data_IF_373896366036
#
_entry.id   IF_373896366036
#
_cell.length_a   1.000
_cell.length_b   1.000
_cell.length_c   1.000
_cell.angle_alpha   90.00
_cell.angle_beta   90.00
_cell.angle_gamma   90.00
#
_symmetry.space_group_name_H-M   'P 1'
#
loop_
_entity.id
_entity.type
_entity.pdbx_description
1 polymer ?
#
# COMPACT_ATOMS: atom_id res chain seq x y z
N UNK A 1 -2.48 -20.71 -1.92
CA UNK A 1 -1.03 -20.72 -2.53
C UNK A 1 -1.18 -21.69 -2.54
N UNK A 2 -0.41 -22.63 -3.84
CA UNK A 2 -0.46 -23.81 -4.57
C UNK A 2 0.86 -24.19 -4.25
N UNK A 3 1.33 -25.47 -3.79
CA UNK A 3 3.11 -26.31 -3.51
C UNK A 3 2.56 -26.71 -4.81
N UNK A 4 3.95 -27.01 -5.21
CA UNK A 4 3.80 -28.63 -6.60
C UNK A 4 4.04 -29.97 -5.45
N UNK A 5 3.24 -30.51 -6.58
CA UNK A 5 3.50 -32.07 -6.11
C UNK A 5 4.43 -32.59 -5.51
N UNK A 6 5.25 -32.40 -6.60
CA UNK A 6 6.88 -32.73 -6.14
C UNK A 6 7.63 -32.33 -5.02
N UNK A 7 7.42 -30.98 -4.79
CA UNK A 7 7.68 -30.50 -3.17
C UNK A 7 6.99 -31.57 -2.28
N UNK A 8 5.92 -31.43 -2.60
CA UNK A 8 4.83 -32.31 -0.86
C UNK A 8 5.61 -33.75 -0.61
N UNK A 9 5.98 -34.68 -2.21
CA UNK A 9 6.73 -35.79 -2.81
C UNK A 9 8.27 -35.21 -1.39
N UNK A 10 9.17 -34.85 -1.70
CA UNK A 10 9.80 -34.03 -0.85
C UNK A 10 9.90 -34.38 0.30
N UNK A 11 8.93 -33.54 0.67
CA UNK A 11 8.69 -33.00 2.02
C UNK A 11 8.37 -33.88 3.13
N UNK A 12 7.14 -34.81 2.43
CA UNK A 12 6.71 -36.03 2.82
C UNK A 12 7.82 -37.16 3.97
N UNK A 13 8.47 -38.03 3.48
CA UNK A 13 9.71 -38.28 3.51
C UNK A 13 10.15 -37.66 4.75
N UNK A 14 10.71 -36.78 5.06
CA UNK A 14 11.38 -35.79 5.98
C UNK A 14 10.90 -35.49 7.22
N UNK A 15 9.45 -35.24 7.12
CA UNK A 15 8.85 -34.99 8.42
C UNK A 15 8.25 -35.87 9.19
N UNK A 16 7.82 -37.30 8.13
CA UNK A 16 7.81 -38.64 9.03
C UNK A 16 8.54 -38.95 10.53
N UNK A 17 10.00 -38.88 10.54
CA UNK A 17 10.55 -39.80 11.54
C UNK A 17 10.55 -38.69 12.76
N UNK A 18 9.55 -37.38 12.23
CA UNK A 18 10.24 -36.15 13.11
C UNK A 18 9.01 -35.93 14.37
N UNK A 19 7.94 -36.42 13.29
CA UNK A 19 6.26 -36.21 14.36
C UNK A 19 5.40 -37.51 13.59
N UNK A 20 6.25 -38.10 15.07
CA UNK A 20 5.37 -39.76 15.19
C UNK A 20 4.80 -39.80 16.32
N UNK A 21 4.29 -38.50 17.65
CA UNK A 21 3.75 -38.79 18.13
C UNK A 21 3.15 -37.69 18.89
N UNK A 22 1.77 -37.59 18.98
CA UNK A 22 1.31 -36.26 19.17
C UNK A 22 2.27 -35.13 19.96
N UNK A 23 2.39 -35.42 20.78
CA UNK A 23 3.99 -34.42 21.74
C UNK A 23 5.49 -34.07 20.89
N UNK A 24 5.79 -34.49 20.04
CA UNK A 24 6.44 -33.50 19.10
C UNK A 24 5.93 -33.02 18.17
N UNK A 25 4.57 -33.12 17.40
CA UNK A 25 4.05 -32.12 16.58
C UNK A 25 3.39 -31.39 17.39
N UNK A 26 3.00 -31.07 18.49
CA UNK A 26 2.74 -30.24 19.38
C UNK A 26 3.68 -28.91 19.19
N UNK A 27 5.31 -29.85 20.25
CA UNK A 27 6.14 -28.79 20.35
C UNK A 27 6.70 -28.44 19.00
N UNK A 28 6.61 -28.97 17.89
CA UNK A 28 6.95 -28.30 16.73
C UNK A 28 6.49 -27.14 16.39
N UNK A 29 5.04 -27.17 16.52
CA UNK A 29 3.83 -26.36 15.75
C UNK A 29 3.95 -25.28 16.45
N UNK A 30 4.25 -25.66 17.99
CA UNK A 30 4.07 -24.14 18.70
C UNK A 30 5.43 -23.15 18.74
N UNK A 31 6.58 -24.46 18.58
CA UNK A 31 7.86 -23.26 18.00
C UNK A 31 7.74 -22.63 17.00
N UNK A 32 6.99 -23.17 15.82
CA UNK A 32 6.63 -22.67 14.98
C UNK A 32 6.31 -21.50 14.48
N UNK A 33 4.74 -21.59 15.30
CA UNK A 33 3.51 -20.34 14.69
C UNK A 33 3.40 -19.96 15.93
N UNK A 34 3.72 -20.45 17.37
CA UNK A 34 3.19 -19.43 18.62
C UNK A 34 1.83 -20.52 19.02
N UNK A 35 2.14 -20.39 20.12
CA UNK A 35 0.64 -20.86 20.96
C UNK A 35 -0.72 -20.06 21.21
N UNK A 36 -1.42 -20.70 20.00
CA UNK A 36 -2.85 -20.55 19.74
C UNK A 36 -3.14 -19.49 18.51
N UNK A 37 -2.06 -20.36 17.41
CA UNK A 37 -2.14 -20.08 15.89
C UNK A 37 -3.58 -20.65 15.28
N UNK A 38 -4.43 -20.09 14.61
CA UNK A 38 -5.81 -20.71 14.32
C UNK A 38 -5.70 -22.06 13.25
N UNK A 39 -4.43 -21.93 12.55
CA UNK A 39 -4.42 -23.43 11.68
C UNK A 39 -3.91 -24.83 12.67
N UNK A 40 -3.63 -24.25 14.44
CA UNK A 40 -3.34 -25.10 15.09
C UNK A 40 -5.12 -25.89 15.32
N UNK A 41 -6.02 -25.27 15.67
CA UNK A 41 -7.41 -25.88 15.67
C UNK A 41 -8.19 -26.73 14.73
N UNK A 42 -7.45 -26.96 13.47
CA UNK A 42 -7.81 -27.27 12.12
C UNK A 42 -6.74 -28.52 12.03
N UNK A 43 -5.95 -29.37 12.98
CA UNK A 43 -5.27 -30.25 13.00
C UNK A 43 -5.64 -31.02 14.30
N UNK A 44 -5.98 -32.15 13.71
CA UNK A 44 -5.92 -33.78 14.65
C UNK A 44 -4.83 -34.19 14.83
N UNK A 45 -4.25 -33.77 16.10
CA UNK A 45 -2.71 -34.11 16.36
C UNK A 45 -2.86 -36.09 16.77
N UNK A 46 -3.58 -36.50 17.07
CA UNK A 46 -3.39 -38.22 17.63
C UNK A 46 -4.14 -38.66 16.61
N UNK A 47 -3.70 -38.01 15.08
CA UNK A 47 -4.01 -39.17 13.60
C UNK A 47 -3.28 -40.04 13.42
N UNK A 48 -2.96 -41.27 12.80
CA UNK A 48 -1.72 -41.69 12.30
C UNK A 48 -0.84 -40.66 11.19
N UNK A 49 0.68 -41.25 11.76
CA UNK A 49 1.75 -39.88 11.14
C UNK A 49 1.26 -39.70 9.43
N UNK A 50 0.79 -41.19 8.72
CA UNK A 50 1.01 -41.01 7.41
C UNK A 50 -0.78 -40.20 6.98
N UNK A 51 -1.65 -40.01 7.60
CA UNK A 51 -2.62 -39.16 7.55
C UNK A 51 -2.71 -37.92 8.03
N UNK A 52 -1.56 -37.62 9.13
CA UNK A 52 -0.92 -36.30 9.50
C UNK A 52 -0.56 -35.30 8.77
N UNK A 53 0.86 -35.80 8.15
CA UNK A 53 1.74 -34.69 7.86
C UNK A 53 1.09 -34.44 6.16
N UNK A 54 0.70 -34.95 5.39
CA UNK A 54 -0.29 -34.40 4.54
C UNK A 54 -1.17 -33.52 4.63
N UNK A 55 -1.87 -33.58 5.65
CA UNK A 55 -2.95 -32.60 6.23
C UNK A 55 -2.36 -31.59 6.96
N UNK A 56 -1.09 -31.31 7.48
CA UNK A 56 -0.33 -30.29 8.30
C UNK A 56 0.10 -29.89 6.90
N UNK A 57 0.78 -30.52 5.76
CA UNK A 57 1.46 -29.35 4.55
C UNK A 57 0.00 -28.76 3.80
N UNK A 58 -1.51 -29.33 3.88
CA UNK A 58 -2.01 -28.87 3.60
C UNK A 58 -2.79 -27.28 4.06
N UNK A 59 -3.08 -27.71 5.16
CA UNK A 59 -3.15 -26.72 6.69
C UNK A 59 -2.07 -25.46 6.37
N UNK A 60 -0.79 -26.04 6.49
CA UNK A 60 0.15 -24.58 6.14
C UNK A 60 0.05 -23.93 5.24
N UNK A 61 -0.29 -24.60 3.80
CA UNK A 61 -0.26 -24.18 2.51
C UNK A 61 -1.65 -22.97 2.55
N UNK A 62 -2.53 -23.41 2.62
CA UNK A 62 -3.72 -23.16 3.05
C UNK A 62 -3.92 -21.72 3.70
N UNK A 63 -3.23 -21.60 5.34
CA UNK A 63 -2.86 -20.74 5.94
C UNK A 63 -1.89 -19.64 5.54
N UNK A 64 -1.12 -19.98 4.63
CA UNK A 64 0.09 -19.01 3.76
C UNK A 64 0.90 -18.50 4.55
N UNK A 65 0.84 -16.93 4.95
CA UNK A 65 2.40 -16.49 5.98
C UNK A 65 1.92 -16.54 7.06
N UNK A 66 2.58 -16.57 8.23
CA UNK A 66 2.69 -16.54 9.78
C UNK A 66 3.14 -15.00 10.31
N UNK A 67 3.74 -14.24 9.20
CA UNK A 67 4.09 -13.39 9.29
C UNK A 67 4.58 -13.12 7.46
N UNK A 68 5.08 -11.68 7.19
CA UNK A 68 5.25 -10.90 5.99
C UNK A 68 6.35 -11.88 5.23
N UNK A 69 6.30 -12.53 4.08
CA UNK A 69 7.17 -13.16 3.65
C UNK A 69 7.89 -14.20 4.50
N UNK A 70 7.17 -14.54 5.37
CA UNK A 70 7.96 -15.88 5.93
C UNK A 70 6.60 -17.01 6.26
N UNK A 71 6.77 -17.90 5.02
CA UNK A 71 5.33 -18.89 4.67
C UNK A 71 5.04 -19.57 6.09
N UNK A 72 4.02 -20.23 6.77
CA UNK A 72 4.20 -20.92 7.79
C UNK A 72 4.56 -22.18 7.54
N UNK A 73 4.89 -22.96 6.36
CA UNK A 73 5.12 -24.18 6.09
C UNK A 73 7.13 -23.99 6.17
N UNK A 74 7.23 -22.84 5.79
CA UNK A 74 8.81 -22.53 6.15
C UNK A 74 9.34 -22.17 7.23
N UNK A 75 8.63 -21.56 8.33
CA UNK A 75 8.59 -21.49 9.52
C UNK A 75 8.42 -22.86 10.26
N UNK A 76 7.80 -23.82 9.66
CA UNK A 76 7.70 -24.80 10.34
C UNK A 76 9.24 -25.37 10.22
N UNK A 77 9.48 -25.86 8.99
CA UNK A 77 10.64 -26.73 8.42
C UNK A 77 12.15 -25.98 9.24
N UNK A 78 12.18 -24.65 9.13
CA UNK A 78 12.68 -23.84 10.25
C UNK A 78 13.70 -24.10 11.56
N UNK A 79 12.23 -24.38 11.95
CA UNK A 79 12.47 -25.18 13.12
C UNK A 79 12.84 -26.57 13.34
N UNK A 80 12.16 -27.22 12.28
CA UNK A 80 12.54 -28.57 12.63
C UNK A 80 13.96 -28.50 12.32
N UNK A 81 14.47 -28.04 10.95
CA UNK A 81 15.98 -27.36 10.90
C UNK A 81 17.27 -27.45 11.78
N UNK A 82 16.65 -26.74 13.31
CA UNK A 82 17.62 -26.85 14.22
C UNK A 82 17.84 -28.25 15.11
N UNK A 83 16.82 -28.68 15.25
CA UNK A 83 16.76 -30.38 16.00
C UNK A 83 17.48 -31.31 15.01
N UNK A 84 17.71 -31.49 13.66
CA UNK A 84 18.25 -32.43 12.55
C UNK A 84 19.23 -32.20 12.47
N UNK A 85 20.37 -33.34 12.08
CA UNK A 85 21.63 -33.93 11.85
C UNK A 85 21.69 -32.93 10.49
N UNK A 86 23.08 -32.71 10.35
CA UNK A 86 24.06 -32.14 8.96
C UNK A 86 23.20 -32.69 8.05
N UNK A 87 23.16 -33.98 7.26
CA UNK A 87 22.34 -34.03 6.32
C UNK A 87 21.17 -33.35 6.01
N UNK A 88 20.26 -33.79 7.39
CA UNK A 88 18.90 -33.51 7.24
C UNK A 88 18.47 -32.06 7.15
N UNK A 89 19.43 -31.42 7.83
CA UNK A 89 19.34 -29.63 7.47
C UNK A 89 19.92 -29.09 5.90
N UNK A 90 20.92 -29.92 5.19
CA UNK A 90 21.04 -29.38 3.92
C UNK A 90 20.15 -29.63 2.83
N UNK A 91 19.04 -30.70 3.30
CA UNK A 91 18.39 -31.07 2.40
C UNK A 91 16.70 -30.04 2.49
N UNK A 92 16.63 -29.42 3.88
CA UNK A 92 15.67 -28.61 4.27
C UNK A 92 16.07 -27.68 3.57
N UNK A 93 17.25 -27.13 3.53
CA UNK A 93 18.04 -25.67 3.17
C UNK A 93 17.36 -25.37 1.42
N UNK A 94 17.59 -26.88 0.76
CA UNK A 94 17.17 -26.93 -0.40
C UNK A 94 15.71 -26.94 -0.66
N UNK A 95 15.10 -27.56 0.42
CA UNK A 95 13.24 -27.44 0.40
C UNK A 95 13.36 -25.82 0.64
N UNK A 96 13.85 -25.17 1.56
CA UNK A 96 13.53 -23.95 1.69
C UNK A 96 13.55 -22.85 0.72
N UNK A 97 15.06 -23.10 -0.09
CA UNK A 97 15.32 -22.60 -1.22
C UNK A 97 13.95 -22.53 -2.71
N UNK A 98 13.72 -23.89 -2.49
CA UNK A 98 12.97 -24.39 -3.69
C UNK A 98 11.39 -23.62 -3.58
N UNK A 99 10.73 -23.86 -2.39
CA UNK A 99 9.86 -23.31 -2.21
C UNK A 99 9.22 -21.88 -1.89
N UNK A 100 10.27 -21.27 -1.55
CA UNK A 100 10.62 -19.37 -1.71
C UNK A 100 10.74 -19.10 -3.22
N UNK A 101 11.46 -19.97 -3.84
CA UNK A 101 11.50 -19.64 -5.37
C UNK A 101 10.06 -19.94 -6.28
N UNK A 102 9.86 -21.23 -5.66
CA UNK A 102 8.29 -21.50 -6.37
C UNK A 102 6.87 -19.90 -6.01
N UNK A 103 6.98 -19.87 -4.46
CA UNK A 103 6.11 -18.55 -4.06
C UNK A 103 6.64 -17.35 -5.11
N UNK A 104 7.90 -16.68 -5.32
CA UNK A 104 7.97 -15.63 -5.91
C UNK A 104 7.91 -16.32 -7.55
N UNK A 105 7.74 -16.98 -8.03
CA UNK A 105 7.56 -17.25 -9.74
C UNK A 105 5.88 -17.53 -9.52
N UNK A 106 4.77 -17.75 -8.86
CA UNK A 106 3.59 -18.19 -8.62
C UNK A 106 2.89 -16.48 -8.56
N UNK A 107 3.62 -15.99 -7.72
CA UNK A 107 3.31 -14.45 -7.21
C UNK A 107 3.81 -13.33 -8.68
N UNK A 108 4.65 -13.82 -9.48
CA UNK A 108 4.89 -13.03 -10.30
C UNK A 108 3.94 -13.41 -11.95
N UNK A 109 3.56 -14.80 -12.01
CA UNK A 109 3.26 -15.28 -12.40
C UNK A 109 1.44 -14.85 -12.70
N UNK A 110 0.91 -14.80 -11.72
CA UNK A 110 -0.54 -13.90 -11.79
C UNK A 110 -0.11 -12.26 -11.86
N UNK A 111 0.43 -11.73 -11.79
CA UNK A 111 0.95 -10.65 -11.92
C UNK A 111 1.23 -10.65 -13.59
N UNK A 112 2.06 -11.23 -13.86
CA UNK A 112 2.23 -11.34 -15.48
C UNK A 112 0.87 -11.54 -16.40
N UNK A 113 0.13 -12.35 -15.87
CA UNK A 113 -1.20 -12.74 -16.73
C UNK A 113 -1.77 -11.52 -16.87
N UNK A 114 -2.51 -10.44 -15.71
CA UNK A 114 -2.96 -9.41 -15.83
C UNK A 114 -2.62 -8.18 -16.73
N UNK A 115 -1.16 -8.44 -16.14
CA UNK A 115 -0.09 -7.20 -17.38
C UNK A 115 -0.09 -7.67 -18.75
N UNK A 116 0.21 -9.02 -19.04
CA UNK A 116 0.14 -9.58 -20.46
C UNK A 116 -1.48 -9.31 -20.97
N UNK A 117 -2.43 -9.47 -20.47
CA UNK A 117 -3.45 -8.90 -20.67
C UNK A 117 -3.64 -7.36 -21.13
N UNK A 118 -3.43 -7.02 -20.34
CA UNK A 118 -3.76 -5.43 -20.15
C UNK A 118 -2.55 -4.92 -21.62
N UNK A 119 -1.42 -5.45 -21.99
CA UNK A 119 -0.83 -4.98 -22.81
C UNK A 119 -0.89 -5.28 -24.25
N UNK A 120 -1.92 -6.61 -24.34
CA UNK A 120 -2.35 -7.21 -25.37
C UNK A 120 -4.13 -6.36 -25.83
N UNK A 121 -4.40 -6.14 -24.78
CA UNK A 121 -5.47 -5.32 -25.00
C UNK A 121 -4.82 -3.47 -25.11
N UNK A 122 -4.22 -3.17 -24.98
CA UNK A 122 -3.81 -1.85 -25.37
C UNK A 122 -3.27 -1.88 -26.82
N UNK A 123 -2.77 -3.08 -27.27
CA UNK A 123 -2.35 -3.54 -28.32
C UNK A 123 -3.48 -3.50 -29.52
N UNK A 124 -4.29 -4.03 -29.44
CA UNK A 124 -5.63 -4.79 -30.15
C UNK A 124 -7.03 -3.84 -29.94
N UNK A 125 -6.70 -2.71 -29.57
CA UNK A 125 -7.45 -1.51 -29.90
C UNK A 125 -9.29 -2.50 -29.90
N UNK A 126 -9.48 -2.87 -28.97
CA UNK A 126 -10.86 -3.13 -28.18
C UNK A 126 -10.68 -2.34 -26.91
N UNK A 127 -11.79 -1.72 -26.71
CA UNK A 127 -12.12 -0.89 -25.76
C UNK A 127 -12.98 -1.01 -24.65
N UNK A 128 -13.53 -1.94 -24.60
CA UNK A 128 -14.58 -2.65 -23.94
C UNK A 128 -14.47 -3.70 -22.73
N UNK A 129 -13.18 -4.16 -22.47
CA UNK A 129 -12.71 -4.85 -21.83
C UNK A 129 -12.17 -3.86 -20.97
N UNK A 130 -11.21 -2.95 -20.79
CA UNK A 130 -10.27 -2.00 -19.94
C UNK A 130 -11.35 -1.61 -18.96
N UNK A 131 -12.18 -0.33 -19.38
CA UNK A 131 -12.82 -0.08 -18.71
C UNK A 131 -14.08 -0.68 -17.66
N UNK A 132 -14.28 -1.58 -18.16
CA UNK A 132 -15.24 -2.95 -17.16
C UNK A 132 -14.24 -3.30 -16.63
N UNK A 133 -12.95 -3.91 -16.67
CA UNK A 133 -12.03 -3.88 -15.74
C UNK A 133 -11.57 -3.45 -14.19
N UNK A 134 -11.51 -1.76 -15.01
CA UNK A 134 -11.17 -0.66 -14.14
C UNK A 134 -12.31 -0.67 -12.68
N UNK A 135 -13.93 -0.31 -13.54
CA UNK A 135 -14.75 -0.36 -12.83
C UNK A 135 -15.29 -1.38 -11.97
N UNK A 136 -14.87 -2.75 -12.14
CA UNK A 136 -14.93 -4.13 -11.16
C UNK A 136 -13.95 -3.30 -10.48
N UNK A 137 -12.54 -3.55 -10.56
CA UNK A 137 -11.23 -3.25 -9.23
C UNK A 137 -12.16 -2.56 -8.34
N UNK A 138 -12.74 -1.34 -9.10
CA UNK A 138 -13.07 -0.16 -8.02
C UNK A 138 -14.27 -0.62 -6.90
N UNK A 139 -14.71 -1.48 -7.59
CA UNK A 139 -16.47 -2.00 -6.98
C UNK A 139 -15.64 -2.86 -5.98
N UNK A 140 -15.13 -3.56 -6.09
CA UNK A 140 -14.30 -4.90 -5.74
C UNK A 140 -13.87 -4.19 -4.11
N UNK A 141 -12.91 -3.27 -4.85
CA UNK A 141 -12.49 -2.30 -3.63
C UNK A 141 -12.91 -1.53 -2.38
N UNK A 142 -13.86 -1.21 -3.34
CA UNK A 142 -15.20 -0.44 -2.05
C UNK A 142 -15.95 -1.97 -1.20
N UNK A 143 -15.92 -2.89 -1.55
CA UNK A 143 -16.16 -4.28 -0.53
C UNK A 143 -15.48 -4.19 0.35
N UNK A 144 -14.16 -4.07 0.25
CA UNK A 144 -12.67 -4.31 0.84
C UNK A 144 -12.94 -3.49 1.91
N UNK A 145 -13.19 -1.55 1.54
CA UNK A 145 -13.67 -0.38 2.17
C UNK A 145 -14.55 -0.82 3.39
N UNK A 146 -15.98 -1.31 2.86
CA UNK A 146 -16.68 -1.37 3.41
C UNK A 146 -16.98 -2.54 4.51
N UNK A 147 -15.76 -3.07 4.70
CA UNK A 147 -15.41 -4.43 5.05
C UNK A 147 -16.14 -5.25 4.71
N UNK A 148 -17.27 -5.58 3.54
CA UNK A 148 -17.89 -6.31 3.46
C UNK A 148 -17.82 -7.68 3.26
N UNK A 149 -15.98 -8.06 2.81
CA UNK A 149 -15.38 -9.51 2.89
C UNK A 149 -14.62 -9.26 4.04
N UNK A 150 -15.19 -10.98 4.78
CA UNK A 150 -15.00 -11.56 6.14
C UNK A 150 -12.92 -11.55 6.65
N UNK A 151 -12.77 -11.36 5.39
CA UNK A 151 -10.91 -11.88 5.15
C UNK A 151 -10.18 -10.44 6.32
N UNK A 152 -10.66 -9.47 6.28
CA UNK A 152 -9.84 -8.24 7.09
C UNK A 152 -10.00 -8.21 8.16
N UNK A 153 -8.73 -8.15 8.94
CA UNK A 153 -9.27 -8.31 10.45
C UNK A 153 -9.62 -6.68 10.67
N UNK A 154 -10.85 -7.29 11.55
CA UNK A 154 -12.31 -6.45 11.85
C UNK A 154 -11.52 -5.29 12.67
N UNK A 155 -10.47 -5.53 13.96
CA UNK A 155 -10.42 -4.63 14.80
C UNK A 155 -8.99 -4.65 14.76
N UNK A 156 -8.27 -3.49 14.56
CA UNK A 156 -6.77 -2.99 15.47
C UNK A 156 -7.23 -2.00 16.49
N UNK A 157 -7.72 -3.20 17.34
CA UNK A 157 -8.06 -2.32 19.09
C UNK A 157 -6.59 -2.31 19.79
N UNK A 158 -5.71 -2.93 19.71
CA UNK A 158 -4.38 -2.88 19.91
C UNK A 158 -3.11 -2.82 19.13
N UNK A 159 -2.27 -1.83 19.22
CA UNK A 159 -1.07 -1.73 19.15
C UNK A 159 -0.13 -2.88 18.20
N UNK A 160 -1.21 -3.99 18.57
CA UNK A 160 0.06 -5.06 18.10
C UNK A 160 0.46 -5.24 16.29
N UNK A 161 1.93 -5.36 16.80
CA UNK A 161 2.43 -5.42 15.15
C UNK A 161 2.14 -6.14 14.05
N UNK A 162 1.61 -7.50 14.44
CA UNK A 162 1.59 -8.35 13.44
C UNK A 162 -0.30 -8.10 13.00
N UNK A 163 -1.25 -7.78 13.91
CA UNK A 163 -2.44 -7.76 13.29
C UNK A 163 -2.59 -6.32 12.45
N UNK A 164 -1.34 -5.19 12.87
CA UNK A 164 -1.40 -3.84 12.15
C UNK A 164 -0.95 -4.67 10.59
N UNK A 165 0.23 -4.97 10.58
CA UNK A 165 0.80 -5.66 9.37
C UNK A 165 -0.03 -6.16 8.63
N UNK A 166 -0.66 -7.61 8.89
CA UNK A 166 -1.93 -8.16 8.36
C UNK A 166 -3.11 -7.63 7.65
N UNK A 167 -3.02 -6.07 8.52
CA UNK A 167 -4.06 -5.33 7.70
C UNK A 167 -4.26 -4.74 6.56
N UNK A 168 -2.70 -3.46 7.09
CA UNK A 168 -2.00 -3.19 6.55
C UNK A 168 -1.62 -4.01 4.38
N UNK A 169 -0.96 -5.03 4.96
CA UNK A 169 -0.74 -6.16 3.99
C UNK A 169 -1.99 -6.74 2.74
N UNK A 170 -3.34 -6.98 3.61
CA UNK A 170 -4.10 -7.02 2.89
C UNK A 170 -4.76 -6.08 2.33
N UNK A 171 -4.61 -5.02 2.34
CA UNK A 171 -5.44 -3.56 2.03
C UNK A 171 -3.98 -3.10 0.58
N UNK A 172 -3.01 -3.39 1.09
CA UNK A 172 -2.15 -3.27 0.05
C UNK A 172 -2.19 -4.57 -1.19
N UNK A 173 -2.60 -5.60 -0.86
CA UNK A 173 -2.74 -6.85 -2.04
C UNK A 173 -4.26 -6.52 -2.49
N UNK A 174 -5.15 -5.99 -1.76
CA UNK A 174 -6.63 -5.83 -2.28
C UNK A 174 -6.53 -4.46 -3.20
N UNK A 175 -5.75 -3.57 -2.97
CA UNK A 175 -5.45 -2.20 -3.75
C UNK A 175 -4.63 -2.63 -5.11
N UNK A 176 -3.55 -3.95 -5.12
CA UNK A 176 -2.22 -3.45 -6.28
C UNK A 176 -3.37 -3.89 -7.42
N UNK A 177 -3.92 -5.03 -8.30
CA UNK A 177 -4.79 -5.22 -9.40
C UNK A 177 -5.51 -3.26 -9.39
N UNK A 178 -6.05 -2.90 -9.08
CA UNK A 178 -6.64 -1.56 -9.41
C UNK A 178 -5.53 -0.31 -9.58
N UNK A 179 -4.50 -0.37 -8.75
CA UNK A 179 -3.13 0.79 -8.95
C UNK A 179 -2.48 0.04 -9.96
N UNK A 180 -2.20 -1.24 -10.23
CA UNK A 180 -1.68 -1.40 -11.90
C UNK A 180 -2.41 -1.48 -13.15
N UNK A 181 -3.77 -1.23 -13.27
CA UNK A 181 -4.59 -0.96 -14.50
C UNK A 181 -4.77 0.85 -14.37
N UNK A 182 -4.65 1.43 -13.48
CA UNK A 182 -4.14 3.01 -13.26
C UNK A 182 -3.12 3.06 -13.94
N UNK A 183 -2.02 3.17 -13.52
CA UNK A 183 -0.69 3.16 -14.12
C UNK A 183 -0.74 2.93 -15.10
N UNK A 184 -0.69 1.91 -16.19
CA UNK A 184 -1.08 1.36 -17.01
C UNK A 184 -1.65 2.76 -17.98
N UNK A 185 -2.84 2.96 -17.70
CA UNK A 185 -3.88 3.68 -18.32
C UNK A 185 -2.83 5.23 -18.00
N UNK A 186 -2.17 5.53 -16.75
CA UNK A 186 -1.79 7.11 -17.31
C UNK A 186 -1.10 6.96 -18.14
N UNK A 187 0.43 5.96 -18.28
CA UNK A 187 1.74 6.04 -19.01
C UNK A 187 0.98 5.41 -20.41
N UNK A 188 -0.16 4.72 -20.77
CA UNK A 188 -0.36 4.14 -22.50
C UNK A 188 -1.86 5.21 -22.67
N UNK A 189 -2.53 5.90 -22.46
CA UNK A 189 -3.40 6.59 -22.62
C UNK A 189 -3.02 7.71 -23.00
N UNK A 190 -2.21 8.04 -23.99
CA UNK A 190 -1.83 9.85 -24.57
C UNK A 190 -2.98 10.66 -24.96
N UNK A 191 -4.45 9.85 -25.75
CA UNK A 191 -5.08 10.84 -26.20
C UNK A 191 -6.52 10.69 -24.91
N UNK A 192 -6.30 10.58 -23.72
CA UNK A 192 -7.34 10.62 -22.28
C UNK A 192 -8.56 9.53 -22.70
N UNK A 193 -8.77 8.71 -23.61
CA UNK A 193 -9.90 7.65 -23.80
C UNK A 193 -10.15 7.48 -22.61
N UNK A 194 -9.78 6.98 -21.99
CA UNK A 194 -9.64 6.19 -20.79
C UNK A 194 -9.68 7.24 -19.44
N UNK A 195 -9.71 8.79 -18.82
CA UNK A 195 -10.29 9.59 -18.06
C UNK A 195 -11.34 9.38 -17.61
N UNK A 196 -12.30 9.37 -18.66
CA UNK A 196 -13.72 9.49 -18.33
C UNK A 196 -13.87 8.58 -16.88
N UNK A 197 -13.15 6.98 -17.35
CA UNK A 197 -13.31 5.47 -16.80
C UNK A 197 -12.76 5.61 -15.15
N UNK A 198 -11.81 6.52 -15.42
CA UNK A 198 -10.59 6.61 -14.41
C UNK A 198 -11.51 7.41 -13.13
N UNK A 199 -11.85 8.42 -13.55
CA UNK A 199 -12.29 9.64 -12.76
C UNK A 199 -13.86 8.45 -11.98
N UNK A 200 -14.78 8.19 -13.13
CA UNK A 200 -15.62 7.22 -12.69
C UNK A 200 -15.45 6.26 -11.39
N UNK A 201 -14.39 5.59 -11.73
CA UNK A 201 -13.51 4.50 -10.55
C UNK A 201 -13.63 5.20 -9.50
N UNK A 202 -12.36 6.58 -9.37
CA UNK A 202 -12.25 7.28 -8.20
C UNK A 202 -13.52 7.53 -7.62
N UNK A 203 -14.45 8.11 -8.52
CA UNK A 203 -15.88 8.31 -7.55
C UNK A 203 -16.23 7.41 -6.83
N UNK A 204 -16.45 6.03 -7.64
CA UNK A 204 -17.21 4.74 -6.93
C UNK A 204 -16.40 4.73 -5.60
N UNK A 205 -15.39 5.09 -5.53
CA UNK A 205 -14.42 4.13 -4.34
C UNK A 205 -14.58 5.65 -3.68
N UNK A 206 -14.76 6.79 -3.62
CA UNK A 206 -14.87 7.85 -2.85
C UNK A 206 -15.97 8.39 -2.28
N UNK A 207 -17.05 7.73 -2.86
CA UNK A 207 -18.61 8.10 -2.44
C UNK A 207 -18.57 6.95 -1.27
N UNK A 208 -17.88 5.70 -1.45
CA UNK A 208 -18.22 4.64 -0.53
C UNK A 208 -16.75 4.46 0.45
N UNK A 209 -16.02 5.89 0.41
CA UNK A 209 -14.83 5.31 1.36
C UNK A 209 -14.71 5.04 2.81
N UNK A 210 -15.68 5.58 3.05
CA UNK A 210 -15.77 5.42 5.03
C UNK A 210 -16.77 4.68 5.14
N UNK A 211 -16.18 3.30 5.78
CA UNK A 211 -17.59 2.85 6.42
C UNK A 211 -18.44 3.22 7.39
N UNK A 212 -19.61 2.80 7.65
CA UNK A 212 -20.64 2.97 9.26
C UNK A 212 -19.99 2.76 10.18
N UNK A 213 -20.08 3.85 10.93
CA UNK A 213 -19.59 3.68 12.61
C UNK A 213 -19.98 2.05 12.80
N UNK A 214 -20.94 1.95 12.96
CA UNK A 214 -21.87 0.73 13.40
C UNK A 214 -21.02 -0.80 13.60
N UNK A 215 -20.10 -0.67 12.13
CA UNK A 215 -18.82 -1.70 11.48
C UNK A 215 -17.88 -1.74 12.08
N UNK A 216 -17.51 -0.71 11.79
CA UNK A 216 -16.36 0.17 12.77
C UNK A 216 -16.37 0.94 14.21
N UNK A 217 -16.28 0.71 15.31
CA UNK A 217 -16.25 1.69 16.08
C UNK A 217 -15.16 2.25 16.22
N UNK A 218 -14.05 1.45 16.54
CA UNK A 218 -12.73 2.48 16.30
C UNK A 218 -12.34 3.19 15.15
N UNK A 219 -12.08 4.47 15.54
CA UNK A 219 -12.00 5.42 14.25
C UNK A 219 -10.00 5.03 13.44
N UNK A 220 -9.10 4.12 14.39
CA UNK A 220 -8.06 3.77 13.86
C UNK A 220 -8.96 2.80 12.83
N UNK A 221 -9.34 1.72 13.25
CA UNK A 221 -9.93 0.69 12.29
C UNK A 221 -10.97 1.26 11.28
N UNK A 222 -11.72 2.19 11.16
CA UNK A 222 -12.52 3.08 10.42
C UNK A 222 -11.68 3.84 9.30
N UNK A 223 -10.89 4.58 10.11
CA UNK A 223 -10.12 5.74 8.83
C UNK A 223 -9.20 4.62 8.28
N UNK A 224 -7.89 3.47 8.42
CA UNK A 224 -7.36 3.13 8.08
C UNK A 224 -7.97 2.39 6.59
N UNK A 225 -9.24 2.52 6.59
CA UNK A 225 -9.24 2.12 4.98
C UNK A 225 -9.58 2.74 4.04
N UNK A 226 -9.62 4.04 4.40
CA UNK A 226 -8.98 4.93 3.59
C UNK A 226 -7.64 4.96 2.96
N UNK A 227 -6.38 3.81 3.33
CA UNK A 227 -5.38 3.80 2.99
C UNK A 227 -5.40 3.24 1.31
N UNK A 228 -6.30 2.19 0.62
CA UNK A 228 -6.47 1.88 -0.78
C UNK A 228 -6.31 2.65 -1.97
N UNK A 229 -7.51 4.08 -1.34
CA UNK A 229 -7.35 5.35 -1.75
C UNK A 229 -6.72 6.52 -1.71
N UNK A 230 -5.84 6.30 -0.67
CA UNK A 230 -4.17 7.05 -0.48
C UNK A 230 -3.61 6.35 -1.24
N UNK A 231 -3.43 5.52 -1.69
CA UNK A 231 -2.28 4.96 -2.78
C UNK A 231 -2.39 5.23 -4.02
N UNK A 232 -4.23 4.97 -4.38
CA UNK A 232 -4.42 5.18 -5.98
C UNK A 232 -4.02 6.77 -6.06
N UNK A 233 -4.20 7.76 -5.16
CA UNK A 233 -4.10 9.09 -5.09
C UNK A 233 -2.65 10.01 -5.46
N UNK A 234 -1.73 8.76 -4.75
CA UNK A 234 -0.49 9.05 -4.85
C UNK A 234 0.02 8.25 -6.32
N UNK A 235 -0.58 7.36 -6.66
CA UNK A 235 -0.18 6.64 -7.77
C UNK A 235 -0.55 7.21 -9.27
N UNK A 236 -1.60 8.21 -8.70
CA UNK A 236 -1.90 9.20 -10.26
C UNK A 236 -1.47 10.48 -10.14
N UNK A 237 -1.04 10.89 -8.88
CA UNK A 237 -0.46 12.02 -8.71
C UNK A 237 1.76 12.00 -9.53
N UNK A 238 2.06 10.71 -8.85
CA UNK A 238 3.12 10.34 -9.25
C UNK A 238 3.37 10.25 -11.15
N UNK A 239 3.09 9.46 -11.57
CA UNK A 239 2.58 9.17 -12.91
C UNK A 239 2.23 10.12 -13.80
N UNK A 240 1.45 11.01 -13.60
CA UNK A 240 0.31 11.87 -13.77
C UNK A 240 1.29 13.28 -13.78
N UNK A 241 2.14 13.35 -12.68
CA UNK A 241 3.09 14.61 -13.05
C UNK A 241 4.19 14.17 -14.01
N UNK A 242 4.66 13.04 -14.18
CA UNK A 242 5.73 12.32 -15.00
C UNK A 242 5.34 12.66 -16.27
N UNK A 243 3.80 11.77 -16.72
CA UNK A 243 3.25 11.95 -18.43
C UNK A 243 2.90 13.54 -18.67
N UNK A 244 2.64 14.69 -17.72
CA UNK A 244 2.41 15.71 -17.71
C UNK A 244 0.62 15.84 -18.19
N UNK A 245 0.13 15.29 -17.25
CA UNK A 245 -1.56 15.15 -17.16
C UNK A 245 -2.58 15.92 -16.76
N UNK A 246 -1.99 17.20 -16.69
CA UNK A 246 -2.88 18.39 -16.01
C UNK A 246 -4.36 18.06 -15.96
N UNK A 247 -5.27 17.91 -16.93
CA UNK A 247 -6.49 18.00 -16.65
C UNK A 247 -7.02 16.63 -16.07
N UNK A 248 -6.52 15.51 -16.45
CA UNK A 248 -6.41 14.40 -15.39
C UNK A 248 -6.09 14.26 -13.83
N UNK A 249 -4.92 15.25 -13.36
CA UNK A 249 -4.69 15.71 -12.17
C UNK A 249 -6.21 16.47 -11.30
N UNK A 250 -6.36 17.62 -12.39
CA UNK A 250 -7.47 18.62 -11.90
C UNK A 250 -8.60 17.77 -11.75
N UNK A 251 -9.23 17.05 -12.56
CA UNK A 251 -10.05 16.26 -12.86
C UNK A 251 -10.17 15.62 -11.60
N UNK A 252 -8.92 15.10 -10.86
CA UNK A 252 -9.45 13.90 -9.82
C UNK A 252 -8.88 15.04 -8.23
N UNK A 253 -8.44 16.03 -8.68
CA UNK A 253 -9.07 16.84 -7.03
C UNK A 253 -10.25 17.27 -6.94
N UNK A 254 -10.84 17.74 -8.13
CA UNK A 254 -12.15 17.29 -8.15
C UNK A 254 -13.30 16.68 -7.61
N UNK A 255 -12.68 15.19 -7.65
CA UNK A 255 -13.62 14.55 -6.36
C UNK A 255 -13.49 14.78 -5.27
N UNK A 256 -14.54 14.75 -4.79
CA UNK A 256 -15.24 14.71 -3.26
C UNK A 256 -15.51 12.96 -2.35
N UNK A 257 -14.89 13.05 -1.55
CA UNK A 257 -15.23 11.91 -0.24
C UNK A 257 -16.85 12.20 0.31
N UNK A 258 -17.25 11.51 0.09
CA UNK A 258 -18.73 11.32 0.22
C UNK A 258 -18.65 10.95 1.44
N UNK A 259 -19.64 11.51 2.96
CA UNK A 259 -19.44 10.92 4.15
C UNK A 259 -21.03 10.64 3.53
N UNK A 260 -21.41 9.33 3.94
CA UNK A 260 -23.18 8.33 4.33
C UNK A 260 -23.44 8.90 5.59
N UNK A 261 -22.83 10.18 6.57
CA UNK A 261 -23.37 10.46 7.31
C UNK A 261 -24.03 11.49 7.71
N UNK A 262 -25.38 12.25 7.40
CA UNK A 262 -26.39 12.81 6.36
C UNK A 262 -26.00 14.63 7.43
N UNK A 263 -24.75 14.83 8.01
CA UNK A 263 -24.78 15.97 8.24
C UNK A 263 -23.46 16.87 8.04
N UNK A 264 -22.87 15.89 7.32
CA UNK A 264 -20.95 16.90 6.97
C UNK A 264 -20.73 17.22 5.48
N UNK A 265 -19.94 18.10 5.19
CA UNK A 265 -20.47 18.19 3.67
C UNK A 265 -19.59 17.58 3.34
N UNK A 266 -19.27 17.58 1.87
CA UNK A 266 -18.67 16.50 0.48
C UNK A 266 -16.92 17.08 1.11
N UNK A 267 -15.92 16.50 1.30
CA UNK A 267 -14.38 16.47 1.39
C UNK A 267 -13.89 16.30 0.55
N UNK A 268 -13.02 17.50 0.54
CA UNK A 268 -11.71 17.23 -0.63
C UNK A 268 -11.04 16.44 -1.05
N UNK A 269 -11.02 15.41 -2.17
CA UNK A 269 -10.18 13.92 -1.92
C UNK A 269 -8.72 14.16 -1.07
N UNK A 270 -7.85 14.97 -0.89
CA UNK A 270 -6.94 15.34 -0.57
C UNK A 270 -6.81 15.42 1.40
N UNK A 271 -7.97 15.49 1.64
CA UNK A 271 -8.07 14.96 3.30
C UNK A 271 -8.30 13.64 3.23
N UNK A 272 -8.40 12.71 1.88
CA UNK A 272 -7.85 11.22 2.98
C UNK A 272 -6.73 11.20 3.95
N UNK A 273 -5.61 11.92 3.50
CA UNK A 273 -4.04 11.71 3.77
C UNK A 273 -4.34 12.52 5.37
N UNK A 274 -5.00 13.44 5.49
CA UNK A 274 -5.34 13.77 6.98
C UNK A 274 -6.25 12.66 7.41
N UNK A 275 -7.19 12.21 7.25
CA UNK A 275 -7.35 11.47 7.85
C UNK A 275 -6.78 10.32 8.40
N UNK A 276 -5.98 9.41 7.57
CA UNK A 276 -4.93 8.41 7.33
C UNK A 276 -3.79 8.90 8.46
N UNK A 277 -3.50 9.97 8.68
CA UNK A 277 -2.42 10.60 9.52
C UNK A 277 -2.96 10.93 10.85
N UNK A 278 -4.20 11.55 10.46
CA UNK A 278 -4.43 11.59 12.13
C UNK A 278 -4.80 10.67 13.09
N UNK A 279 -6.13 9.47 12.59
CA UNK A 279 -6.40 8.13 13.33
C UNK A 279 -6.12 7.14 12.98
N UNK A 280 -4.88 6.95 12.03
CA UNK A 280 -4.42 5.82 12.00
C UNK A 280 -2.63 6.05 11.74
N UNK A 281 -1.90 7.51 11.86
CA UNK A 281 -0.73 7.25 11.78
C UNK A 281 0.11 5.93 12.86
N UNK A 282 -0.64 5.99 13.97
CA UNK A 282 0.18 4.62 14.98
C UNK A 282 0.27 3.34 14.00
N UNK A 283 -1.00 2.92 13.58
CA UNK A 283 -0.66 1.73 13.17
C UNK A 283 0.69 1.54 11.86
N UNK A 284 0.68 2.69 11.28
CA UNK A 284 1.99 2.48 10.32
C UNK A 284 3.40 2.92 11.15
N UNK A 285 3.25 3.49 12.52
CA UNK A 285 4.74 3.85 13.18
C UNK A 285 5.03 2.27 13.61
N UNK A 286 3.58 1.74 14.06
CA UNK A 286 4.02 0.15 15.41
C UNK A 286 5.05 -0.60 14.24
N UNK A 287 3.92 -0.75 12.77
CA UNK A 287 4.78 -2.05 11.73
C UNK A 287 6.59 -1.31 11.44
N UNK A 288 6.70 0.15 11.10
CA UNK A 288 8.27 0.74 11.15
C UNK A 288 9.19 0.57 12.16
N UNK A 289 8.95 -0.04 13.43
CA UNK A 289 9.50 -0.01 14.55
C UNK A 289 9.92 1.04 14.60
N UNK A 290 9.65 2.10 13.96
CA UNK A 290 10.80 3.35 14.10
C UNK A 290 9.27 4.70 14.06
N UNK A 291 10.06 5.93 14.87
CA UNK A 291 8.89 6.93 15.50
C UNK A 291 9.07 7.48 14.14
N UNK A 292 9.12 7.28 13.13
CA UNK A 292 8.95 8.23 11.81
C UNK A 292 7.80 8.95 12.02
N UNK A 293 8.67 10.78 11.27
CA UNK A 293 7.62 11.68 11.49
C UNK A 293 6.64 11.85 10.33
N UNK A 294 6.49 10.79 9.16
CA UNK A 294 5.25 10.64 8.48
C UNK A 294 5.27 9.37 8.29
N UNK A 295 5.04 8.26 8.92
CA UNK A 295 5.14 7.13 9.13
C UNK A 295 3.82 6.75 7.57
N UNK A 296 2.79 6.98 7.91
CA UNK A 296 1.64 6.84 6.20
C UNK A 296 2.45 6.85 5.39
N UNK A 297 3.47 8.20 4.95
CA UNK A 297 3.64 8.84 3.74
C UNK A 297 5.17 7.13 3.46
N UNK A 298 5.83 7.02 4.53
CA UNK A 298 7.18 6.17 4.46
C UNK A 298 6.45 4.95 3.83
N UNK A 299 5.39 4.29 4.51
CA UNK A 299 4.92 2.66 4.05
C UNK A 299 4.36 3.13 2.38
N UNK A 300 3.84 4.26 1.85
CA UNK A 300 3.12 4.38 0.73
C UNK A 300 3.95 4.45 -0.35
N UNK A 301 5.38 5.01 0.40
CA UNK A 301 6.73 5.15 -0.79
C UNK A 301 7.21 3.74 -0.68
N UNK A 302 7.23 2.64 0.20
CA UNK A 302 7.70 2.04 0.51
C UNK A 302 7.01 0.72 -0.67
N UNK A 303 5.66 0.72 -0.73
CA UNK A 303 4.95 -0.12 -1.51
C UNK A 303 4.81 0.52 -2.83
N UNK A 304 4.68 1.70 -3.76
CA UNK A 304 4.36 2.47 -4.68
C UNK A 304 5.77 2.19 -6.12
N UNK A 305 7.22 2.34 -4.80
CA UNK A 305 8.12 2.59 -5.46
C UNK A 305 8.39 1.61 -6.34
N UNK A 306 8.54 -0.11 -5.75
CA UNK A 306 8.14 -1.05 -6.77
C UNK A 306 7.19 -1.35 -8.15
N UNK A 307 6.20 -0.68 -7.36
CA UNK A 307 5.21 -0.64 -9.04
C UNK A 307 5.12 0.28 -9.79
N UNK A 308 6.01 1.27 -9.68
CA UNK A 308 6.13 2.61 -10.71
C UNK A 308 7.24 2.60 -10.99
N UNK A 309 8.25 1.51 -11.02
CA UNK A 309 9.54 1.76 -11.29
C UNK A 309 9.91 1.02 -13.10
N UNK A 310 8.60 0.43 -13.28
CA UNK A 310 8.64 0.20 -14.91
C UNK A 310 8.14 1.60 -15.72
N UNK A 311 7.52 2.29 -15.22
CA UNK A 311 6.78 3.82 -15.71
C UNK A 311 7.60 4.48 -15.92
N UNK A 312 8.59 5.00 -14.86
CA UNK A 312 9.62 6.17 -14.49
C UNK A 312 10.75 5.61 -14.93
N UNK A 313 11.57 6.80 -15.31
CA UNK A 313 13.33 6.43 -15.34
C UNK A 313 13.73 6.79 -13.71
N UNK A 314 13.19 7.49 -12.78
CA UNK A 314 13.60 7.40 -10.89
C UNK A 314 12.54 7.27 -10.50
N UNK A 315 12.24 6.66 -9.82
CA UNK A 315 11.17 6.47 -9.02
C UNK A 315 11.34 7.07 -8.17
N UNK A 316 12.33 7.39 -7.29
CA UNK A 316 12.41 8.37 -6.21
C UNK A 316 12.30 9.76 -6.61
N UNK A 317 12.59 10.53 -7.67
CA UNK A 317 12.35 11.44 -7.94
C UNK A 317 11.07 11.45 -8.58
N UNK A 318 10.31 10.93 -9.35
CA UNK A 318 8.60 10.76 -9.86
C UNK A 318 8.10 11.07 -8.41
N UNK A 319 8.59 10.06 -7.20
CA UNK A 319 7.59 10.16 -6.20
C UNK A 319 7.59 11.62 -5.23
N UNK A 320 8.78 11.85 -5.26
CA UNK A 320 9.15 13.63 -4.75
C UNK A 320 7.99 14.65 -5.38
N UNK A 321 8.39 14.43 -7.10
CA UNK A 321 7.58 15.94 -7.42
C UNK A 321 5.95 15.59 -6.71
N UNK A 322 5.11 14.21 -7.48
CA UNK A 322 4.48 13.48 -6.98
C UNK A 322 3.66 14.38 -5.82
N UNK A 323 4.29 13.62 -4.87
CA UNK A 323 4.23 14.28 -3.35
C UNK A 323 4.20 15.97 -3.02
N UNK A 324 4.92 16.21 -3.62
CA UNK A 324 5.39 17.97 -3.69
C UNK A 324 3.91 18.16 -4.25
N UNK A 325 3.32 17.72 -5.47
CA UNK A 325 1.75 18.54 -5.96
C UNK A 325 1.08 18.07 -5.08
N UNK A 326 1.05 17.08 -4.72
CA UNK A 326 0.05 16.67 -3.83
C UNK A 326 -0.34 17.37 -2.50
N UNK A 327 1.14 17.62 -2.14
CA UNK A 327 0.97 18.86 -0.73
C UNK A 327 0.36 20.43 -1.46
N UNK A 328 0.63 20.62 -2.67
CA UNK A 328 0.34 21.91 -2.97
C UNK A 328 -1.56 21.71 -2.98
N UNK A 329 -2.09 20.90 -3.68
CA UNK A 329 -3.25 20.25 -3.44
C UNK A 329 -4.12 20.78 -2.48
N UNK A 330 -3.00 20.05 -1.50
CA UNK A 330 -4.06 20.32 -0.24
C UNK A 330 -3.65 21.45 0.51
N UNK A 331 -2.76 22.61 0.03
CA UNK A 331 -2.46 24.21 0.28
C UNK A 331 -4.36 24.59 -0.38
N UNK A 332 -4.19 23.98 -1.80
CA UNK A 332 -5.51 25.22 -2.46
C UNK A 332 -6.81 24.61 -1.93
N UNK A 333 -7.02 23.56 -1.51
CA UNK A 333 -8.22 22.78 -0.81
C UNK A 333 -8.67 23.67 0.06
N UNK A 334 -9.88 23.73 -0.13
CA UNK A 334 -11.01 25.06 1.16
C UNK A 334 -11.05 23.80 2.26
N UNK A 335 -10.20 23.64 3.04
CA UNK A 335 -10.65 22.69 4.35
C UNK A 335 -11.90 22.84 5.00
N UNK A 336 -12.52 22.18 5.99
CA UNK A 336 -13.59 22.70 6.37
C UNK A 336 -13.61 23.65 7.61
N UNK A 337 -14.25 24.42 7.97
CA UNK A 337 -13.87 25.29 9.51
C UNK A 337 -13.76 24.79 10.50
N UNK A 338 -14.63 23.51 10.83
CA UNK A 338 -15.23 22.45 11.66
C UNK A 338 -13.62 21.70 12.27
N UNK A 339 -12.61 21.62 11.13
CA UNK A 339 -11.08 21.36 11.16
C UNK A 339 -10.41 21.80 11.84
N UNK A 340 -9.98 21.56 13.38
CA UNK A 340 -9.30 22.53 13.96
C UNK A 340 -8.27 23.07 13.46
N UNK A 341 -7.81 24.04 13.49
CA UNK A 341 -6.90 25.26 12.82
C UNK A 341 -5.07 24.21 13.05
N UNK A 342 -5.22 23.91 14.07
CA UNK A 342 -3.85 22.77 13.86
C UNK A 342 -3.73 21.78 13.31
N UNK A 343 -5.15 21.06 12.58
CA UNK A 343 -5.51 19.90 11.69
C UNK A 343 -4.95 20.56 10.18
N UNK A 344 -4.92 21.90 10.22
CA UNK A 344 -5.52 22.55 8.48
C UNK A 344 -4.41 22.76 8.00
N UNK A 345 -2.90 22.59 8.83
CA UNK A 345 -1.93 23.34 8.14
C UNK A 345 -1.01 22.51 8.15
N UNK A 346 -1.11 21.49 8.30
CA UNK A 346 0.10 20.40 8.10
C UNK A 346 0.85 19.74 7.08
N UNK A 347 1.36 20.32 6.38
CA UNK A 347 2.15 20.18 5.41
C UNK A 347 2.71 18.50 5.39
N UNK A 348 2.11 17.68 5.01
CA UNK A 348 2.77 16.30 5.03
C UNK A 348 3.05 15.17 4.52
N UNK A 349 4.13 15.40 4.07
CA UNK A 349 5.03 15.00 2.81
C UNK A 349 6.77 14.40 3.59
N UNK A 350 7.19 13.28 2.84
CA UNK A 350 8.51 12.68 3.42
C UNK A 350 9.45 13.54 2.39
N UNK A 351 9.61 14.61 1.14
CA UNK A 351 9.89 15.89 0.98
C UNK A 351 10.16 16.96 2.02
N UNK A 352 10.01 17.16 2.84
CA UNK A 352 9.92 17.75 4.19
C UNK A 352 11.25 17.01 5.16
N UNK A 353 11.37 15.91 4.71
CA UNK A 353 12.27 14.98 5.88
C UNK A 353 13.74 14.37 5.02
N UNK A 354 13.26 14.48 3.62
CA UNK A 354 14.73 13.69 2.87
C UNK A 354 15.62 14.78 2.18
N UNK A 355 16.35 15.18 2.51
CA UNK A 355 17.58 15.74 2.03
C UNK A 355 17.39 16.13 0.35
N UNK A 356 17.37 14.42 -0.23
CA UNK A 356 17.44 14.77 -1.50
C UNK A 356 16.87 15.09 -2.18
N UNK A 357 14.78 15.22 -1.79
CA UNK A 357 13.94 15.53 -2.26
C UNK A 357 14.39 17.63 -2.52
N UNK A 358 15.30 17.99 -2.02
CA UNK A 358 15.23 19.51 -2.47
C UNK A 358 15.74 19.68 -3.67
N UNK A 359 16.81 19.08 -4.35
CA UNK A 359 17.33 19.49 -5.68
C UNK A 359 16.36 18.74 -6.40
N UNK A 360 15.75 18.22 -5.85
CA UNK A 360 14.95 17.07 -6.90
C UNK A 360 13.39 18.22 -7.49
N UNK A 361 13.21 18.61 -5.89
CA UNK A 361 11.38 19.73 -6.37
C UNK A 361 12.21 21.22 -6.73
N UNK A 362 13.38 21.74 -6.49
CA UNK A 362 14.10 22.64 -7.10
C UNK A 362 14.26 22.63 -8.51
N UNK A 363 14.86 21.72 -9.22
CA UNK A 363 15.25 21.63 -10.27
C UNK A 363 13.32 21.65 -11.03
N UNK A 364 12.52 20.70 -10.60
CA UNK A 364 11.37 20.46 -11.38
C UNK A 364 10.50 21.82 -10.88
N UNK A 365 10.24 22.75 -10.40
CA UNK A 365 10.03 24.30 -9.95
C UNK A 365 10.42 24.73 -11.31
N UNK A 366 11.41 25.32 -11.25
CA UNK A 366 12.97 25.87 -12.23
C UNK A 366 12.05 25.59 -13.75
N UNK A 367 12.02 23.90 -14.34
CA UNK A 367 12.28 23.71 -15.40
C UNK A 367 10.46 23.55 -15.75
N UNK A 368 9.32 23.34 -15.06
CA UNK A 368 7.87 23.10 -15.14
C UNK A 368 7.03 24.32 -14.49
N UNK A 369 7.62 25.44 -14.40
CA UNK A 369 7.01 26.25 -14.12
C UNK A 369 5.77 27.19 -15.24
N UNK A 370 5.97 26.80 -16.10
CA UNK A 370 4.64 27.03 -16.96
C UNK A 370 3.51 25.99 -16.86
N UNK A 371 4.27 24.91 -16.93
CA UNK A 371 3.09 23.62 -16.61
C UNK A 371 2.88 23.39 -16.10
N UNK A 372 3.08 23.92 -14.24
CA UNK A 372 2.80 23.88 -12.99
C UNK A 372 1.37 25.48 -12.68
N UNK A 373 1.85 26.51 -13.58
CA UNK A 373 0.80 27.17 -13.73
C UNK A 373 -0.20 27.26 -14.26
N UNK A 374 -0.38 26.25 -15.81
CA UNK A 374 -1.82 25.99 -16.21
C UNK A 374 -2.16 24.73 -15.64
N UNK A 375 -1.27 24.32 -14.34
CA UNK A 375 -2.10 23.26 -13.00
C UNK A 375 -2.50 24.27 -12.22
N UNK A 376 -1.95 24.69 -11.80
CA UNK A 376 -2.12 25.71 -10.57
C UNK A 376 -2.20 27.18 -11.16
N UNK A 377 -3.36 27.70 -11.00
CA UNK A 377 -3.40 29.87 -11.26
C UNK A 377 -2.94 30.22 -10.43
N UNK A 378 -2.88 29.70 -9.26
CA UNK A 378 -2.37 30.50 -8.16
C UNK A 378 -1.05 29.84 -7.58
N UNK A 379 -0.36 29.76 -8.52
CA UNK A 379 1.07 28.85 -8.33
C UNK A 379 1.99 29.79 -7.40
N UNK A 380 1.94 30.93 -7.57
CA UNK A 380 2.83 31.47 -7.10
C UNK A 380 2.61 31.98 -5.31
N UNK A 381 1.16 32.01 -5.04
CA UNK A 381 0.72 32.28 -3.85
C UNK A 381 0.92 31.08 -3.22
N UNK A 382 0.50 30.07 -3.53
CA UNK A 382 0.48 28.35 -3.01
C UNK A 382 1.88 28.07 -2.84
N UNK A 383 2.87 28.71 -3.16
CA UNK A 383 4.64 28.17 -2.94
C UNK A 383 5.02 29.32 -2.28
N UNK A 384 4.34 30.25 -1.65
CA UNK A 384 4.32 31.27 -1.09
C UNK A 384 3.68 30.51 0.31
N UNK A 385 2.36 30.36 0.43
CA UNK A 385 2.06 29.77 1.95
C UNK A 385 2.67 27.96 2.15
N UNK A 386 2.96 27.37 1.25
CA UNK A 386 3.88 26.31 1.25
C UNK A 386 5.46 26.93 2.31
N UNK A 387 6.11 27.93 1.71
CA UNK A 387 7.44 28.33 2.42
C UNK A 387 7.17 28.76 3.73
N UNK A 388 5.58 29.44 4.15
CA UNK A 388 5.43 30.16 5.21
C UNK A 388 5.02 28.95 6.14
N UNK A 389 4.38 27.61 5.99
CA UNK A 389 4.28 26.86 6.35
C UNK A 389 5.24 26.19 7.06
N UNK A 390 5.58 25.83 5.73
CA UNK A 390 6.56 24.47 5.97
C UNK A 390 7.72 25.39 6.86
N UNK A 391 7.90 26.07 6.86
CA UNK A 391 9.10 27.17 7.68
C UNK A 391 9.02 26.87 9.01
N UNK A 392 7.71 26.91 9.18
CA UNK A 392 7.17 27.17 11.08
C UNK A 392 7.44 25.54 11.64
N UNK A 393 7.73 24.20 10.44
CA UNK A 393 7.58 23.04 11.06
C UNK A 393 9.42 22.63 11.22
N UNK A 394 9.94 23.95 11.15
CA UNK A 394 11.65 24.00 11.21
C UNK A 394 11.71 24.97 12.46
N UNK A 395 10.80 25.59 12.69
CA UNK A 395 11.08 26.44 14.17
C UNK A 395 11.10 25.96 15.36
N UNK A 396 10.06 25.05 15.26
CA UNK A 396 9.42 24.66 16.58
C UNK A 396 10.46 23.44 16.85
N UNK A 397 11.60 23.40 16.67
CA UNK A 397 12.56 22.06 17.11
C UNK A 397 11.84 20.57 17.66
N UNK A 398 10.51 20.35 16.95
CA UNK A 398 10.20 18.76 16.82
C UNK A 398 10.58 17.74 16.07
N UNK A 399 11.23 18.21 15.34
CA UNK A 399 11.66 17.52 14.39
C UNK A 399 12.81 17.74 13.28
N UNK A 400 13.77 16.92 12.65
CA UNK A 400 14.67 17.37 11.54
C UNK A 400 14.31 17.60 10.15
N UNK A 401 13.58 18.53 10.28
CA UNK A 401 12.95 18.99 9.01
C UNK A 401 14.56 19.34 7.98
N UNK A 402 15.22 18.38 7.30
CA UNK A 402 16.13 18.15 6.86
C UNK A 402 16.00 18.19 5.50
N UNK A 403 14.83 18.37 4.95
CA UNK A 403 13.98 18.25 3.13
C UNK A 403 14.14 19.66 3.19
N UNK A 404 12.98 19.53 1.90
CA UNK A 404 12.61 20.75 1.27
C UNK A 404 11.43 21.49 1.97
N UNK A 405 12.06 22.54 2.44
CA UNK A 405 11.18 23.21 3.55
C UNK A 405 10.79 24.42 3.34
N UNK A 406 11.26 25.07 2.06
CA UNK A 406 11.74 26.33 2.58
C UNK A 406 12.21 26.83 0.65
N UNK A 407 12.15 27.75 0.31
CA UNK A 407 12.79 28.54 -1.07
C UNK A 407 11.92 27.99 -2.49
N UNK A 408 10.81 27.48 -2.31
CA UNK A 408 9.46 26.95 -3.22
C UNK A 408 9.99 28.55 -4.18
N UNK A 409 8.83 29.45 -3.92
CA UNK A 409 8.67 30.28 -3.86
C UNK A 409 9.81 31.34 -4.96
N UNK A 410 11.16 31.54 -3.87
CA UNK A 410 12.25 31.85 -4.43
C UNK A 410 12.59 31.16 -5.99
N UNK A 411 12.67 29.60 -5.73
CA UNK A 411 12.74 28.77 -7.17
C UNK A 411 11.97 29.61 -8.37
N UNK A 412 10.76 29.44 -7.91
CA UNK A 412 9.81 30.09 -8.69
C UNK A 412 10.06 31.12 -9.77
N UNK A 413 10.57 31.79 -9.26
CA UNK A 413 11.44 33.86 -9.64
C UNK A 413 13.04 33.10 -10.28
N UNK A 414 13.08 32.16 -10.13
CA UNK A 414 14.54 31.94 -10.46
C UNK A 414 16.03 32.55 -9.74
N UNK A 415 15.10 32.74 -8.51
CA UNK A 415 16.03 33.32 -7.28
C UNK A 415 16.88 32.32 -6.54
N UNK A 416 18.53 32.55 -6.59
CA UNK A 416 19.26 31.46 -5.58
C UNK A 416 18.62 31.61 -4.23
N UNK A 417 18.08 30.29 -4.15
CA UNK A 417 17.58 30.27 -2.37
C UNK A 417 19.31 29.34 -1.48
#
# INVERSE_FOLDING_TARGET
MAISSDLIQKILPLLRPLMENESQRRGYLIRALGTNTPVQYHLVLNTPTNNFIPNLINELVAFGEISPGKPALCALLEVIREDVGEDVKVSIDELLKDIRAENICNTSRISNTLIQQVDQYLSNNASIPLERLLLQEAKDLVKVLQGEIDACPVVISTDNKSQCLQCIEYLEAKSEPFLQIIARIIYHDHNSQYVPSLLRAFKIIANQALPSQNKFPDEKSRFIRLYPLALATYMVFILGVEENRNQLLRDILSIQLNRQLDFLPNLPLTCTLTYLYHYSDSIFNTILCRTSSVPVIERIKQVLLPWIDEFVMDADTAFYRGEFLLGLADIESEKPEYLPEERILTLRGRYLYAFEAIPVIQEFIRNSSRWLLDLYPSLEQLLWIFDSTASRLDVDGWGRVNGFCRGAFATYRGQRY
#
